data_IF_742769052256
#
_entry.id   IF_742769052256
#
_cell.length_a   1.000
_cell.length_b   1.000
_cell.length_c   1.000
_cell.angle_alpha   90.00
_cell.angle_beta   90.00
_cell.angle_gamma   90.00
#
_symmetry.space_group_name_H-M   'P 1'
#
loop_
_entity.id
_entity.type
_entity.pdbx_description
1 polymer ?
#
# COMPACT_ATOMS: atom_id res chain seq x y z
N UNK A 1 4.09 19.77 -3.26
CA UNK A 1 2.86 18.99 -3.45
C UNK A 1 3.04 18.09 -2.23
N UNK A 2 2.43 17.66 -1.38
CA UNK A 2 2.75 16.45 -0.65
C UNK A 2 2.45 15.14 -1.26
N UNK A 3 3.73 14.52 -1.43
CA UNK A 3 3.37 13.03 -1.64
C UNK A 3 3.39 11.90 -0.92
N UNK A 4 2.95 10.72 -0.90
CA UNK A 4 3.15 9.70 -0.13
C UNK A 4 3.04 8.27 -1.14
N UNK A 5 3.52 6.94 -0.48
CA UNK A 5 3.38 5.92 -0.74
C UNK A 5 2.45 5.29 0.06
N UNK A 6 1.61 4.84 -0.53
CA UNK A 6 0.71 3.33 -0.24
C UNK A 6 1.24 2.14 -0.68
N UNK A 7 1.55 1.35 0.13
CA UNK A 7 1.94 -0.05 -0.01
C UNK A 7 0.80 -1.35 0.23
N UNK A 8 0.12 -1.90 -0.62
CA UNK A 8 -1.06 -2.53 -0.95
C UNK A 8 -0.47 -4.25 -0.93
N UNK A 9 -0.85 -4.73 0.06
CA UNK A 9 -0.65 -6.29 0.02
C UNK A 9 -2.31 -6.82 0.30
N UNK A 10 -2.00 -8.14 0.44
CA UNK A 10 -3.25 -9.27 0.78
C UNK A 10 -3.12 -9.18 2.41
N UNK A 11 -1.89 -9.12 3.09
CA UNK A 11 -1.94 -9.47 4.22
C UNK A 11 -1.71 -10.91 4.61
N UNK A 12 -1.55 -10.90 6.20
CA UNK A 12 -1.29 -12.15 6.72
C UNK A 12 -1.22 -11.87 8.04
N UNK A 13 -1.89 -13.09 8.73
CA UNK A 13 -1.87 -13.09 10.01
C UNK A 13 -0.63 -13.87 10.64
N UNK A 14 0.05 -14.57 9.65
CA UNK A 14 1.21 -15.17 10.71
C UNK A 14 3.16 -14.35 10.95
N UNK A 15 2.97 -13.88 12.05
CA UNK A 15 3.48 -12.85 12.41
C UNK A 15 5.12 -12.89 11.81
N UNK A 16 5.48 -14.18 11.57
CA UNK A 16 6.80 -14.04 10.83
C UNK A 16 6.31 -13.80 9.25
N UNK A 17 5.53 -14.09 8.66
CA UNK A 17 5.53 -13.62 7.24
C UNK A 17 5.25 -12.27 6.81
N UNK A 18 4.62 -11.40 8.25
CA UNK A 18 4.29 -10.22 8.16
C UNK A 18 5.62 -9.63 8.15
N UNK A 19 6.19 -9.67 9.07
CA UNK A 19 7.79 -9.31 9.42
C UNK A 19 8.66 -9.29 8.20
N UNK A 20 9.06 -10.89 7.91
CA UNK A 20 10.06 -11.14 6.76
C UNK A 20 9.32 -10.29 5.94
N UNK A 21 8.39 -10.59 4.77
CA UNK A 21 8.01 -10.61 3.71
C UNK A 21 7.16 -9.04 2.97
N UNK A 22 5.86 -8.79 4.08
CA UNK A 22 4.97 -7.25 4.04
C UNK A 22 5.74 -6.71 4.26
N UNK A 23 6.78 -6.18 5.61
CA UNK A 23 7.48 -5.42 6.22
C UNK A 23 8.57 -5.02 5.50
N UNK A 24 9.55 -5.90 5.04
CA UNK A 24 10.69 -6.22 4.00
C UNK A 24 10.27 -5.56 3.04
N UNK A 25 9.32 -5.55 2.34
CA UNK A 25 8.90 -4.56 1.01
C UNK A 25 8.72 -3.10 1.36
N UNK A 26 8.30 -2.69 2.67
CA UNK A 26 8.05 -1.66 2.51
C UNK A 26 8.92 -0.94 3.65
N UNK A 27 9.60 -1.82 4.23
CA UNK A 27 11.43 -1.02 4.56
C UNK A 27 12.18 -0.33 3.36
N UNK A 28 12.07 -1.95 2.65
CA UNK A 28 12.71 -1.41 1.26
C UNK A 28 12.10 -0.17 0.22
N UNK A 29 10.80 0.21 0.13
CA UNK A 29 10.09 1.24 -0.37
C UNK A 29 10.72 2.11 0.16
N UNK A 30 10.65 2.59 2.01
CA UNK A 30 11.08 3.30 2.48
C UNK A 30 12.26 4.03 2.39
N UNK A 31 13.30 2.88 2.44
CA UNK A 31 14.69 3.45 1.49
C UNK A 31 14.87 3.87 0.49
N UNK A 32 14.03 3.23 -0.56
CA UNK A 32 14.34 4.02 -2.14
C UNK A 32 13.79 5.27 -1.87
N UNK A 33 12.80 5.85 -1.56
CA UNK A 33 12.24 7.29 -1.57
C UNK A 33 12.11 7.26 0.37
N UNK A 34 13.32 8.00 0.83
CA UNK A 34 13.14 8.34 1.99
C UNK A 34 12.47 9.46 2.88
N UNK A 35 12.06 10.12 1.75
CA UNK A 35 11.71 11.65 2.28
C UNK A 35 9.66 11.22 2.22
N UNK A 36 9.38 10.42 1.59
CA UNK A 36 7.97 9.98 1.29
C UNK A 36 7.46 9.53 2.46
N UNK A 37 6.39 9.68 2.85
CA UNK A 37 5.75 8.89 4.30
C UNK A 37 5.04 7.70 3.72
N UNK A 38 5.27 6.52 4.73
CA UNK A 38 4.90 5.11 3.75
C UNK A 38 3.35 4.91 4.42
N UNK A 39 2.52 4.72 3.54
CA UNK A 39 0.96 3.77 4.81
C UNK A 39 0.81 2.45 3.84
N UNK A 40 0.38 1.95 4.98
CA UNK A 40 0.15 0.27 4.49
C UNK A 40 -1.61 0.31 4.49
N UNK A 41 -2.24 -0.72 3.34
CA UNK A 41 -2.93 -1.35 3.41
C UNK A 41 -3.35 -2.92 2.96
N UNK A 42 -4.50 -3.49 3.64
CA UNK A 42 -4.50 -5.12 3.12
C UNK A 42 -5.31 -5.38 2.85
N UNK A 43 -5.70 -5.62 1.39
CA UNK A 43 -6.89 -5.93 0.85
C UNK A 43 -8.07 -7.00 1.42
N UNK A 44 -7.54 -7.98 1.94
CA UNK A 44 -7.93 -8.98 3.11
C UNK A 44 -9.12 -8.90 3.92
N UNK A 45 -10.07 -9.24 4.02
CA UNK A 45 -11.39 -8.69 5.16
C UNK A 45 -10.78 -9.46 6.02
N UNK A 46 -11.18 -10.83 6.02
CA UNK A 46 -10.64 -11.49 7.08
C UNK A 46 -9.31 -11.37 7.48
N UNK A 47 -8.04 -10.92 7.30
CA UNK A 47 -6.71 -11.09 7.67
C UNK A 47 -6.84 -9.71 8.31
N UNK A 48 -7.71 -8.99 7.67
CA UNK A 48 -7.89 -7.37 8.81
C UNK A 48 -8.57 -7.91 9.93
N UNK A 49 -9.88 -8.70 10.23
CA UNK A 49 -10.75 -8.84 11.39
C UNK A 49 -10.11 -10.04 12.17
N UNK A 50 -9.15 -10.38 12.14
CA UNK A 50 -8.15 -11.06 12.63
C UNK A 50 -7.01 -10.46 13.43
N UNK A 51 -6.41 -9.58 12.72
CA UNK A 51 -5.61 -8.53 13.30
C UNK A 51 -6.28 -8.02 14.57
N UNK A 52 -7.28 -7.27 14.03
CA UNK A 52 -8.22 -6.69 14.92
C UNK A 52 -8.57 -6.96 16.06
N UNK A 53 -8.92 -8.13 16.35
CA UNK A 53 -9.07 -9.24 17.42
C UNK A 53 -7.42 -9.31 18.29
N UNK A 54 -6.31 -8.91 17.57
CA UNK A 54 -5.44 -9.15 18.04
C UNK A 54 -4.66 -7.55 18.52
N UNK A 55 -5.49 -6.89 18.49
CA UNK A 55 -5.23 -5.43 18.27
C UNK A 55 -4.30 -4.87 17.70
N UNK A 56 -4.04 -5.22 16.38
CA UNK A 56 -3.29 -4.53 15.25
C UNK A 56 -4.26 -4.15 14.05
N UNK A 57 -4.24 -3.15 14.04
CA UNK A 57 -5.08 -1.93 13.08
C UNK A 57 -4.49 -2.01 11.26
N UNK A 58 -5.52 -2.58 10.20
CA UNK A 58 -4.20 -2.12 8.98
C UNK A 58 -5.63 -2.10 8.23
N UNK A 59 -5.82 -1.02 8.04
CA UNK A 59 -7.19 -0.19 7.01
C UNK A 59 -6.96 -0.98 5.51
N UNK A 60 -8.11 -1.04 5.28
CA UNK A 60 -8.04 -0.96 3.69
C UNK A 60 -7.79 -0.47 2.82
N UNK A 61 -7.75 -0.47 0.90
CA UNK A 61 -7.16 0.54 0.17
C UNK A 61 -8.05 1.53 0.81
N UNK A 62 -9.23 1.89 0.46
CA UNK A 62 -10.05 3.13 0.55
C UNK A 62 -10.11 3.74 1.74
N UNK A 63 -9.53 2.91 3.52
CA UNK A 63 -9.44 3.79 4.53
C UNK A 63 -8.06 4.40 4.42
N UNK A 64 -7.29 4.09 4.26
CA UNK A 64 -5.76 4.38 3.68
C UNK A 64 -5.50 5.57 3.18
N UNK A 65 -6.30 6.00 2.00
CA UNK A 65 -6.47 7.02 0.84
C UNK A 65 -7.26 8.31 2.11
N UNK A 66 -8.73 7.64 2.35
CA UNK A 66 -9.27 8.32 3.17
C UNK A 66 -8.22 9.11 4.08
N UNK A 67 -7.40 8.43 4.87
CA UNK A 67 -6.72 8.83 5.97
C UNK A 67 -5.29 9.90 5.15
N UNK A 68 -5.10 9.51 4.28
CA UNK A 68 -3.96 10.31 3.59
C UNK A 68 -4.72 11.28 3.09
N UNK A 69 -5.84 11.49 2.68
CA UNK A 69 -6.33 12.80 1.80
C UNK A 69 -6.47 13.69 3.21
N UNK A 70 -7.17 13.01 4.49
CA UNK A 70 -7.38 14.03 5.64
C UNK A 70 -5.72 14.26 6.65
N UNK A 71 -4.57 13.60 6.13
CA UNK A 71 -3.29 14.42 6.55
C UNK A 71 -3.02 15.20 5.71
N UNK A 72 -3.41 15.80 4.41
CA UNK A 72 -3.26 17.13 3.91
C UNK A 72 -2.02 16.23 2.40
N UNK A 73 -1.92 14.91 2.11
CA UNK A 73 -1.64 14.08 1.02
C UNK A 73 -1.84 14.59 -0.35
N UNK A 74 -1.18 14.92 -1.20
CA UNK A 74 -2.75 15.49 -2.28
C UNK A 74 -1.69 14.57 -3.61
N UNK A 75 -0.39 13.67 -3.59
CA UNK A 75 0.10 12.84 -4.58
C UNK A 75 0.16 11.96 -3.87
N UNK A 76 -0.82 10.57 -4.44
CA UNK A 76 -0.15 9.46 -3.74
C UNK A 76 -0.02 8.21 -4.97
N UNK A 77 0.87 7.37 -4.37
CA UNK A 77 1.19 6.50 -5.22
C UNK A 77 1.19 5.18 -4.80
N UNK A 78 0.34 4.23 -5.13
CA UNK A 78 -0.23 2.98 -4.93
C UNK A 78 0.30 2.13 -4.97
N UNK A 79 1.39 0.65 -4.34
CA UNK A 79 2.36 0.21 -4.65
C UNK A 79 1.76 -1.07 -4.14
N UNK A 80 1.03 -1.89 -5.33
CA UNK A 80 0.57 -3.43 -4.96
C UNK A 80 1.79 -4.08 -4.95
N UNK A 81 2.01 -5.11 -3.67
CA UNK A 81 3.18 -6.13 -3.50
C UNK A 81 3.14 -7.17 -4.51
N UNK A 82 3.64 -7.60 -4.81
CA UNK A 82 3.72 -9.34 -5.18
C UNK A 82 3.54 -10.35 -4.74
N UNK A 83 2.67 -10.07 -3.11
CA UNK A 83 2.38 -10.75 -2.73
C UNK A 83 0.50 -11.00 -2.91
N UNK A 84 0.12 -9.89 -3.44
CA UNK A 84 -1.40 -9.76 -4.07
C UNK A 84 -1.47 -10.67 -5.44
N UNK A 85 -3.12 -11.19 -4.81
CA UNK A 85 -3.55 -12.06 -6.22
C UNK A 85 -3.67 -11.15 -7.30
N UNK A 86 -4.45 -11.65 -8.51
CA UNK A 86 -4.46 -10.71 -9.29
C UNK A 86 -5.92 -10.16 -9.29
N UNK A 87 -6.87 -10.94 -8.57
CA UNK A 87 -8.32 -10.67 -8.25
C UNK A 87 -8.01 -9.53 -7.58
N UNK A 88 -6.95 -9.51 -6.39
CA UNK A 88 -7.14 -8.37 -5.69
C UNK A 88 -6.71 -6.99 -6.46
N UNK A 89 -5.97 -7.56 -7.20
CA UNK A 89 -5.26 -6.11 -7.82
C UNK A 89 -6.49 -5.18 -8.87
N UNK A 90 -7.04 -6.41 -9.22
CA UNK A 90 -8.46 -5.66 -9.92
C UNK A 90 -9.37 -4.42 -9.04
N UNK A 91 -9.33 -4.91 -7.88
CA UNK A 91 -10.36 -4.27 -6.34
C UNK A 91 -9.49 -3.27 -6.62
N UNK A 92 -8.26 -2.86 -6.39
CA UNK A 92 -7.37 -1.85 -6.25
C UNK A 92 -7.53 -1.02 -7.14
N UNK A 93 -7.84 -1.08 -8.54
CA UNK A 93 -7.45 -0.14 -9.53
C UNK A 93 -9.35 0.24 -9.26
N UNK A 94 -10.27 -0.77 -9.35
CA UNK A 94 -11.46 0.04 -8.71
C UNK A 94 -11.50 1.07 -8.02
N UNK A 95 -11.04 0.99 -6.99
CA UNK A 95 -11.05 1.80 -5.29
C UNK A 95 -9.70 3.31 -6.14
N UNK A 96 -9.27 2.97 -6.61
CA UNK A 96 -8.01 4.24 -7.33
C UNK A 96 -9.40 4.70 -8.28
N UNK A 97 -9.65 4.38 -9.08
CA UNK A 97 -10.72 5.17 -10.08
C UNK A 97 -11.71 5.49 -9.78
N UNK A 98 -12.29 5.49 -8.12
CA UNK A 98 -13.45 6.14 -7.26
C UNK A 98 -12.64 7.34 -6.74
N UNK A 99 -11.56 7.39 -6.41
CA UNK A 99 -10.74 8.39 -5.32
C UNK A 99 -10.28 9.57 -6.09
N UNK A 100 -10.18 9.11 -7.36
CA UNK A 100 -8.99 9.59 -8.21
C UNK A 100 -9.19 11.35 -8.43
N UNK A 101 -10.57 11.56 -8.24
CA UNK A 101 -11.05 12.84 -7.69
C UNK A 101 -10.81 13.28 -6.91
N UNK A 102 -10.28 12.82 -5.47
CA UNK A 102 -10.11 13.31 -4.07
C UNK A 102 -8.43 13.56 -4.14
N UNK A 103 -7.81 13.35 -5.01
CA UNK A 103 -6.19 13.66 -4.85
C UNK A 103 -5.95 14.26 -6.33
N UNK A 104 -5.30 15.79 -6.37
CA UNK A 104 -4.81 16.18 -7.11
C UNK A 104 -3.76 15.31 -8.37
N UNK A 105 -2.83 14.26 -7.57
CA UNK A 105 -2.58 13.30 -8.50
C UNK A 105 -2.28 11.90 -7.32
N UNK A 106 -3.12 11.06 -8.13
CA UNK A 106 -2.96 9.61 -8.04
C UNK A 106 -2.86 8.54 -8.71
N UNK A 107 -2.01 7.85 -8.54
CA UNK A 107 -1.47 7.05 -9.09
C UNK A 107 -1.62 4.92 -8.82
N UNK A 108 -1.19 4.45 -9.28
CA UNK A 108 -1.32 2.59 -9.43
C UNK A 108 0.33 2.60 -10.49
N UNK A 109 1.23 2.09 -9.25
CA UNK A 109 2.06 1.20 -9.96
C UNK A 109 1.87 -0.50 -10.62
N UNK A 110 2.76 -0.70 -11.19
CA UNK A 110 2.54 -2.24 -11.45
C UNK A 110 2.59 -2.86 -10.16
N UNK A 111 2.52 -4.28 -9.72
CA UNK A 111 2.91 -4.92 -9.01
C UNK A 111 4.19 -5.01 -8.82
N UNK A 112 4.76 -4.73 -7.70
CA UNK A 112 6.48 -4.87 -7.42
C UNK A 112 6.24 -6.43 -6.48
N UNK A 113 7.97 -6.37 -7.49
CA UNK A 113 8.33 -7.89 -7.10
C UNK A 113 9.51 -8.08 -6.24
N UNK A 114 9.82 -6.44 -5.45
CA UNK A 114 10.44 -6.85 -4.42
C UNK A 114 12.09 -6.47 -5.20
N UNK A 115 12.20 -6.66 -6.04
CA UNK A 115 13.60 -6.23 -7.09
C UNK A 115 13.98 -4.94 -6.53
N UNK A 116 15.41 -4.45 -6.45
CA UNK A 116 16.34 -3.47 -6.48
C UNK A 116 15.70 -2.50 -7.63
N UNK A 117 15.39 -3.57 -8.96
CA UNK A 117 15.05 -2.95 -10.40
C UNK A 117 13.64 -1.88 -10.28
N UNK A 118 12.67 -2.66 -9.70
CA UNK A 118 11.39 -2.04 -9.57
C UNK A 118 11.50 -1.32 -8.35
N UNK A 119 12.19 -1.21 -7.73
CA UNK A 119 12.32 0.06 -6.86
C UNK A 119 13.05 1.62 -7.15
N UNK A 120 13.60 0.92 -8.38
CA UNK A 120 14.43 2.44 -9.25
C UNK A 120 13.44 2.80 -10.19
N UNK A 121 12.49 2.20 -10.47
CA UNK A 121 11.11 2.52 -11.50
C UNK A 121 10.56 3.73 -10.83
N UNK A 122 10.56 2.69 -8.96
CA UNK A 122 9.47 4.31 -8.28
C UNK A 122 10.14 5.51 -8.16
N UNK A 123 11.03 5.62 -7.79
CA UNK A 123 12.40 6.55 -7.21
C UNK A 123 12.46 7.25 -8.85
N UNK A 124 12.42 7.11 -9.96
CA UNK A 124 12.71 7.79 -11.11
C UNK A 124 11.70 8.75 -11.89
#
# INVERSE_FOLDING_TARGET
MREAILAVSFGSTVDQARSRDLEGVEQALSAAAPELPLFRAYTSGLVRARLGDRGIAVPDVAGALEQMAAEGIECALIVPTHLLPGAEYDKIRETAARWEGRFPALRLSRPLLGTPEDLRELGG
#
